data_IF_243873469502
#
_entry.id   IF_243873469502
#
_cell.length_a   1.000
_cell.length_b   1.000
_cell.length_c   1.000
_cell.angle_alpha   90.00
_cell.angle_beta   90.00
_cell.angle_gamma   90.00
#
_symmetry.space_group_name_H-M   'P 1'
#
loop_
_entity.id
_entity.type
_entity.pdbx_description
1 polymer ?
#
# COMPACT_ATOMS: atom_id res chain seq x y z
N UNK A 1 4.10 25.54 12.13
CA UNK A 1 4.78 25.51 11.42
C UNK A 1 4.42 25.32 9.85
N UNK A 2 5.82 26.25 9.38
CA UNK A 2 5.68 27.43 8.04
C UNK A 2 6.54 26.37 6.80
N UNK A 3 5.99 27.22 5.90
CA UNK A 3 7.11 26.79 4.27
C UNK A 3 8.79 27.43 4.37
N UNK A 4 9.65 26.83 5.26
CA UNK A 4 10.99 27.31 4.76
C UNK A 4 11.63 27.42 6.25
N UNK A 5 12.82 27.81 6.26
CA UNK A 5 13.74 28.51 7.44
C UNK A 5 13.48 30.14 7.70
N UNK A 6 13.39 30.86 6.86
CA UNK A 6 12.86 32.37 7.15
C UNK A 6 11.86 32.14 7.59
N UNK A 7 10.42 31.68 7.27
CA UNK A 7 9.44 32.04 7.79
C UNK A 7 9.33 31.83 9.68
N UNK A 8 9.90 30.73 9.68
CA UNK A 8 9.89 29.99 11.49
C UNK A 8 10.94 30.85 11.92
N UNK A 9 11.84 31.38 11.18
CA UNK A 9 12.73 32.52 12.13
C UNK A 9 12.32 34.41 12.19
N UNK A 10 11.17 33.93 11.44
CA UNK A 10 10.47 35.49 11.98
C UNK A 10 9.51 34.81 13.21
N UNK A 11 8.67 34.22 13.14
CA UNK A 11 7.85 33.73 13.98
C UNK A 11 8.69 33.42 15.33
N UNK A 12 10.06 32.81 15.22
CA UNK A 12 10.89 32.26 16.84
C UNK A 12 11.12 33.87 16.99
N UNK A 13 11.95 34.82 16.33
CA UNK A 13 12.22 36.35 16.80
C UNK A 13 10.66 37.11 17.90
N UNK A 14 9.51 36.67 17.25
CA UNK A 14 8.42 37.41 17.98
C UNK A 14 8.19 36.27 19.35
N UNK A 15 8.68 35.23 19.62
CA UNK A 15 8.38 34.20 20.75
C UNK A 15 7.68 33.19 20.49
N UNK A 16 7.11 32.77 19.66
CA UNK A 16 6.81 31.39 18.91
C UNK A 16 7.39 30.36 18.96
N UNK A 17 7.24 29.05 19.46
CA UNK A 17 7.68 28.19 19.39
C UNK A 17 6.85 27.44 17.48
N UNK A 18 8.21 27.94 16.39
CA UNK A 18 8.00 27.53 15.41
C UNK A 18 8.93 26.14 14.80
N UNK A 19 8.34 25.57 14.07
CA UNK A 19 9.27 24.77 12.97
C UNK A 19 8.89 25.05 11.52
N UNK A 20 10.17 24.86 10.45
CA UNK A 20 9.90 25.28 9.30
C UNK A 20 10.32 23.97 8.34
N UNK A 21 9.20 23.49 7.51
CA UNK A 21 9.66 22.47 6.43
C UNK A 21 10.90 22.82 5.97
N UNK A 22 12.25 21.52 5.08
CA UNK A 22 13.36 22.35 4.66
C UNK A 22 13.33 21.40 3.06
N UNK A 23 12.07 20.99 3.02
CA UNK A 23 11.82 20.06 1.84
C UNK A 23 11.91 20.26 0.57
N UNK A 24 11.47 21.90 0.28
CA UNK A 24 11.27 22.35 -0.63
C UNK A 24 9.30 22.25 -1.08
N UNK A 25 8.79 23.28 -2.04
CA UNK A 25 7.70 23.02 -2.20
C UNK A 25 6.82 22.06 -2.70
N UNK A 26 8.00 20.72 -3.03
CA UNK A 26 7.40 19.81 -3.80
C UNK A 26 7.88 18.56 -3.14
N UNK A 27 8.52 18.64 -1.78
CA UNK A 27 8.47 17.64 -1.08
C UNK A 27 7.97 17.63 0.23
N UNK A 28 7.42 16.34 0.62
CA UNK A 28 7.02 16.42 1.93
C UNK A 28 8.17 15.48 2.86
N UNK A 29 8.48 16.70 4.17
CA UNK A 29 8.44 16.13 5.27
C UNK A 29 8.58 14.74 5.27
N UNK A 30 9.29 13.69 5.68
CA UNK A 30 9.45 11.92 5.87
C UNK A 30 8.17 12.08 7.36
N UNK A 31 7.54 11.14 7.32
CA UNK A 31 7.30 10.81 9.01
C UNK A 31 8.52 10.86 9.91
N UNK A 32 9.26 9.93 10.00
CA UNK A 32 10.47 10.33 11.06
C UNK A 32 11.04 11.71 11.48
N UNK A 33 10.69 12.56 10.51
CA UNK A 33 11.08 14.45 10.46
C UNK A 33 9.97 14.65 11.11
N UNK A 34 8.37 14.06 11.40
CA UNK A 34 7.44 14.84 11.78
C UNK A 34 7.81 14.32 13.30
N UNK A 35 7.77 13.23 13.51
CA UNK A 35 7.95 12.69 14.78
C UNK A 35 7.73 13.61 15.96
N UNK A 36 9.13 14.14 16.21
CA UNK A 36 8.98 15.19 17.37
C UNK A 36 7.56 16.14 17.90
N UNK A 37 6.56 16.11 16.35
CA UNK A 37 5.26 16.97 16.57
C UNK A 37 4.53 16.11 16.97
N UNK A 38 4.23 14.88 17.38
CA UNK A 38 3.60 14.04 18.27
C UNK A 38 3.45 14.66 19.62
N UNK A 39 2.14 14.91 20.23
CA UNK A 39 1.67 15.02 21.21
C UNK A 39 1.71 16.72 21.34
N UNK A 40 1.72 17.67 20.19
CA UNK A 40 1.79 18.99 19.94
C UNK A 40 0.34 19.55 19.48
N UNK A 41 -0.24 20.17 19.70
CA UNK A 41 -1.18 20.87 18.60
C UNK A 41 -0.66 21.57 17.26
N UNK A 42 -0.41 20.89 16.54
CA UNK A 42 0.66 21.68 15.16
C UNK A 42 -0.47 23.03 14.42
N UNK A 43 0.16 24.24 14.13
CA UNK A 43 -0.91 24.87 13.40
C UNK A 43 0.08 24.95 12.20
N UNK A 44 -0.55 25.01 10.79
CA UNK A 44 -0.02 25.09 9.44
C UNK A 44 -0.03 26.39 9.03
N UNK A 45 0.67 27.25 8.55
CA UNK A 45 0.54 28.85 8.04
C UNK A 45 1.32 28.40 6.43
N UNK A 46 0.13 28.13 5.86
CA UNK A 46 0.73 27.91 4.30
C UNK A 46 0.71 29.53 3.64
N UNK A 47 1.67 29.58 2.57
CA UNK A 47 2.35 30.73 1.43
C UNK A 47 1.09 30.99 1.18
N UNK A 48 0.76 32.31 0.63
CA UNK A 48 -0.50 33.18 0.08
C UNK A 48 -0.51 32.47 -1.57
N UNK A 49 -0.09 31.28 -1.59
CA UNK A 49 -0.30 30.84 -3.10
C UNK A 49 -0.66 29.41 -3.39
N UNK A 50 -0.87 28.83 -4.29
CA UNK A 50 -1.67 27.23 -5.02
C UNK A 50 -0.18 26.35 -4.08
N UNK A 51 0.88 26.69 -4.79
CA UNK A 51 1.93 25.55 -4.46
C UNK A 51 2.02 25.61 -2.92
N UNK A 52 2.32 26.60 -2.30
CA UNK A 52 2.21 26.75 -0.63
C UNK A 52 0.99 26.19 0.48
N UNK A 53 -0.41 25.85 -0.63
CA UNK A 53 -1.58 25.65 0.23
C UNK A 53 -1.24 23.99 0.22
N UNK A 54 -1.02 23.63 -1.03
CA UNK A 54 -0.56 22.12 -1.31
C UNK A 54 0.23 21.30 -0.91
N UNK A 55 1.49 22.28 -0.19
CA UNK A 55 2.39 21.62 0.26
C UNK A 55 2.20 21.42 1.69
N UNK A 56 1.30 22.84 2.04
CA UNK A 56 0.82 22.68 3.72
C UNK A 56 -0.44 21.67 4.22
N UNK A 57 -1.12 21.07 3.12
CA UNK A 57 -1.82 20.22 2.65
C UNK A 57 -1.50 18.30 2.87
N UNK A 58 -0.42 18.55 2.10
CA UNK A 58 0.31 17.19 2.05
C UNK A 58 1.16 17.08 3.45
N UNK A 59 1.86 17.78 3.97
CA UNK A 59 1.93 17.70 5.79
C UNK A 59 0.85 17.33 6.31
N UNK A 60 0.05 18.21 6.29
CA UNK A 60 -1.34 18.42 7.27
C UNK A 60 -1.83 16.56 7.35
N UNK A 61 -1.91 15.93 5.82
CA UNK A 61 -2.34 14.42 5.69
C UNK A 61 -1.39 13.47 6.57
N UNK A 62 0.09 14.08 6.55
CA UNK A 62 1.67 13.06 7.08
C UNK A 62 1.13 13.58 8.72
N UNK A 63 0.86 14.67 9.18
CA UNK A 63 0.33 14.88 10.61
C UNK A 63 -0.45 14.15 10.97
N UNK A 64 -1.70 13.83 10.37
CA UNK A 64 -2.90 13.41 10.96
C UNK A 64 -2.94 11.95 10.82
N UNK A 65 -1.84 11.25 9.88
CA UNK A 65 -1.48 10.09 9.84
C UNK A 65 -0.68 9.81 11.03
N UNK A 66 0.06 10.43 12.10
CA UNK A 66 0.73 10.45 12.78
C UNK A 66 -0.19 10.88 13.90
N UNK A 67 -1.21 10.63 14.38
CA UNK A 67 -2.20 11.50 15.44
C UNK A 67 -2.08 12.72 16.03
N UNK A 68 -1.61 13.45 14.99
CA UNK A 68 -1.01 14.39 15.49
C UNK A 68 -2.43 16.21 15.09
N UNK A 69 -2.92 16.31 16.38
CA UNK A 69 -3.96 17.43 16.03
C UNK A 69 -3.69 18.67 14.98
N UNK A 70 -4.14 18.71 14.30
CA UNK A 70 -3.78 19.88 13.22
C UNK A 70 -4.67 20.80 12.93
N UNK A 71 -4.22 21.93 12.79
CA UNK A 71 -5.45 23.38 12.22
C UNK A 71 -4.18 24.05 11.50
N UNK A 72 -5.03 24.57 10.20
CA UNK A 72 -4.60 25.61 9.21
C UNK A 72 -5.25 26.92 9.22
N UNK A 73 -4.09 28.20 9.37
CA UNK A 73 -3.73 29.50 9.58
C UNK A 73 -4.57 30.22 8.20
N UNK A 74 -5.61 30.84 8.67
CA UNK A 74 -6.07 31.70 7.28
C UNK A 74 -5.55 33.03 7.41
N UNK A 75 -4.93 33.67 6.95
CA UNK A 75 -4.61 34.78 6.84
C UNK A 75 -5.32 35.91 5.68
N UNK A 76 -6.37 36.16 5.88
CA UNK A 76 -7.59 36.89 4.97
C UNK A 76 -7.23 38.34 4.48
N UNK A 77 -6.24 38.79 5.26
CA UNK A 77 -5.94 40.01 4.90
C UNK A 77 -4.38 40.17 4.14
N UNK A 78 -3.77 38.53 3.78
CA UNK A 78 -2.64 38.50 2.70
C UNK A 78 -3.42 39.27 1.21
N UNK A 79 -2.39 40.17 0.42
CA UNK A 79 -2.72 40.77 -0.39
C UNK A 79 -1.85 40.18 -1.87
N UNK A 80 -0.78 39.90 -1.89
CA UNK A 80 0.27 39.69 -2.89
C UNK A 80 0.16 38.08 -2.74
N UNK A 81 0.13 37.57 -3.86
CA UNK A 81 0.52 36.32 -3.98
C UNK A 81 2.05 35.60 -3.50
N UNK A 82 1.61 34.70 -2.79
CA UNK A 82 3.01 34.19 -1.72
C UNK A 82 3.60 35.26 -0.68
N UNK A 83 2.73 36.14 -0.33
CA UNK A 83 2.38 36.49 1.04
C UNK A 83 2.09 35.41 2.70
N UNK A 84 3.46 35.39 3.40
CA UNK A 84 3.85 34.39 4.57
C UNK A 84 3.65 35.20 5.89
N UNK A 85 4.00 34.52 6.62
CA UNK A 85 4.22 34.65 8.14
C UNK A 85 5.54 35.45 8.44
N UNK A 86 6.48 35.81 7.18
CA UNK A 86 7.46 36.83 8.12
C UNK A 86 6.78 38.23 6.98
N UNK A 87 5.97 38.21 5.95
CA UNK A 87 5.52 39.24 5.37
C UNK A 87 4.14 39.92 5.96
N UNK A 88 3.90 39.44 6.84
CA UNK A 88 3.11 39.59 8.24
C UNK A 88 3.57 40.62 8.98
N UNK A 89 4.76 40.24 9.33
CA UNK A 89 5.54 41.03 10.41
C UNK A 89 6.09 42.34 9.65
N UNK A 90 6.46 41.98 8.44
CA UNK A 90 6.71 43.32 7.27
C UNK A 90 5.66 43.82 7.14
N UNK A 91 4.69 43.55 7.30
CA UNK A 91 3.26 44.63 6.91
C UNK A 91 2.82 44.97 8.09
N UNK A 92 3.35 45.11 8.96
CA UNK A 92 3.29 45.85 10.59
C UNK A 92 2.07 44.86 10.88
N UNK A 93 1.95 43.72 11.04
CA UNK A 93 1.10 42.29 11.91
C UNK A 93 2.37 42.34 13.31
N UNK A 94 1.41 42.47 14.53
CA UNK A 94 1.68 42.17 15.58
C UNK A 94 1.70 40.49 16.23
N UNK A 95 2.32 40.85 17.87
CA UNK A 95 1.91 39.42 17.92
C UNK A 95 1.03 38.91 18.59
N UNK A 96 -0.01 40.17 19.05
CA UNK A 96 -1.71 39.68 18.85
C UNK A 96 -2.42 39.33 17.66
N UNK A 97 -1.93 39.77 17.00
CA UNK A 97 -2.57 39.15 15.09
C UNK A 97 -2.15 37.59 15.53
N UNK A 98 -1.28 37.51 15.36
CA UNK A 98 -0.76 35.94 15.02
C UNK A 98 -1.47 34.98 16.08
N UNK A 99 -1.78 35.46 17.23
CA UNK A 99 -2.97 34.63 18.35
C UNK A 99 -3.88 35.05 17.98
N UNK A 100 -4.36 35.68 17.45
CA UNK A 100 -5.52 35.83 16.78
C UNK A 100 -6.11 35.01 15.98
N UNK A 101 -4.83 35.02 14.69
CA UNK A 101 -4.74 33.71 13.62
C UNK A 101 -4.84 32.87 14.29
N UNK A 102 -3.91 32.04 15.42
CA UNK A 102 -4.12 30.56 15.94
C UNK A 102 -5.38 30.22 16.22
N UNK A 103 -6.11 31.50 17.00
CA UNK A 103 -7.55 31.46 17.62
C UNK A 103 -8.41 30.99 16.77
N UNK A 104 -8.70 31.78 15.76
CA UNK A 104 -9.11 31.56 14.16
C UNK A 104 -9.07 29.98 13.42
N UNK A 105 -7.68 29.77 13.41
CA UNK A 105 -6.91 28.82 12.68
C UNK A 105 -8.09 27.67 12.81
N UNK A 106 -8.38 26.97 11.74
CA UNK A 106 -9.71 25.93 11.48
C UNK A 106 -9.00 24.27 11.68
N UNK A 107 -9.57 23.77 12.16
CA UNK A 107 -9.24 22.32 12.42
C UNK A 107 -8.73 21.65 10.44
N UNK A 108 -7.85 21.05 10.59
CA UNK A 108 -7.56 20.45 9.04
C UNK A 108 -8.16 19.20 9.39
N UNK A 109 -9.09 19.19 8.32
CA UNK A 109 -9.74 18.03 7.58
C UNK A 109 -9.31 17.27 6.71
N UNK A 110 -9.15 15.97 6.86
CA UNK A 110 -8.84 15.24 5.85
C UNK A 110 -9.82 15.43 4.76
N UNK A 111 -9.78 16.11 3.29
CA UNK A 111 -10.77 16.66 2.60
C UNK A 111 -11.34 14.50 1.91
N UNK A 112 -12.27 14.65 2.56
CA UNK A 112 -13.17 13.61 2.00
C UNK A 112 -12.97 13.91 0.71
N UNK A 113 -13.01 12.54 -0.19
CA UNK A 113 -12.55 12.53 -1.56
C UNK A 113 -13.12 13.34 -2.04
N UNK A 114 -12.27 14.43 -2.87
CA UNK A 114 -12.85 15.32 -3.93
C UNK A 114 -14.04 15.42 -4.29
N UNK A 115 -15.26 15.85 -4.46
CA UNK A 115 -16.12 15.85 -5.41
C UNK A 115 -15.51 16.45 -6.51
N UNK A 116 -15.59 15.68 -7.70
CA UNK A 116 -14.72 16.08 -9.02
C UNK A 116 -15.39 17.31 -9.51
N UNK A 117 -14.29 18.38 -9.31
CA UNK A 117 -15.02 19.57 -10.09
C UNK A 117 -15.52 19.03 -11.11
N UNK A 118 -16.93 19.73 -11.94
CA UNK A 118 -17.34 19.49 -13.00
C UNK A 118 -16.27 20.95 -13.74
N UNK A 119 -15.48 20.44 -14.68
CA UNK A 119 -14.21 21.12 -15.33
C UNK A 119 -15.67 21.00 -16.37
N UNK A 120 -15.76 22.51 -16.93
CA UNK A 120 -16.38 22.67 -18.30
C UNK A 120 -16.13 22.07 -19.29
N UNK A 121 -16.25 21.24 -20.11
CA UNK A 121 -15.14 20.28 -20.68
C UNK A 121 -14.70 21.45 -22.01
N UNK A 122 -13.40 21.76 -22.26
CA UNK A 122 -12.95 22.69 -22.61
C UNK A 122 -12.76 22.42 -24.35
N UNK A 123 -12.77 23.00 -25.35
CA UNK A 123 -13.00 22.63 -26.58
C UNK A 123 -12.30 21.50 -27.12
N UNK A 124 -11.15 21.03 -26.24
CA UNK A 124 -10.33 19.88 -26.67
C UNK A 124 -11.04 18.57 -25.63
N UNK A 125 -11.56 18.87 -24.64
CA UNK A 125 -12.34 17.96 -23.92
C UNK A 125 -13.22 17.16 -24.62
N UNK A 126 -14.31 18.49 -25.23
CA UNK A 126 -15.29 17.70 -26.37
C UNK A 126 -14.90 16.99 -27.30
N UNK A 127 -13.98 17.30 -27.94
CA UNK A 127 -12.98 17.12 -29.36
C UNK A 127 -12.23 15.59 -29.24
N UNK A 128 -11.93 15.70 -27.50
CA UNK A 128 -11.27 14.09 -27.64
C UNK A 128 -12.77 13.10 -26.83
N UNK A 129 -13.62 13.72 -26.42
CA UNK A 129 -15.17 12.43 -26.15
C UNK A 129 -15.32 12.24 -27.61
N UNK A 130 -15.38 13.45 -28.84
CA UNK A 130 -16.25 12.63 -29.64
C UNK A 130 -15.54 11.94 -30.80
N UNK A 131 -13.81 11.70 -30.28
CA UNK A 131 -12.79 10.95 -30.93
C UNK A 131 -12.92 9.59 -30.65
N UNK A 132 -13.09 9.66 -29.46
CA UNK A 132 -13.31 8.48 -28.23
C UNK A 132 -14.54 6.99 -28.70
N UNK A 133 -15.24 7.87 -29.29
CA UNK A 133 -16.95 7.67 -29.36
C UNK A 133 -16.54 6.61 -31.45
N UNK A 134 -15.28 7.10 -31.68
CA UNK A 134 -15.11 6.28 -32.97
C UNK A 134 -14.78 5.04 -33.24
N UNK A 135 -14.93 4.32 -33.97
CA UNK A 135 -14.58 2.77 -34.09
C UNK A 135 -13.02 2.84 -34.33
N UNK A 136 -12.18 2.33 -33.90
CA UNK A 136 -10.70 2.26 -33.88
C UNK A 136 -10.03 2.28 -35.50
N UNK A 137 -10.92 1.85 -36.60
CA UNK A 137 -10.28 1.89 -38.09
C UNK A 137 -10.62 3.32 -38.40
N UNK A 138 -11.74 3.57 -37.77
CA UNK A 138 -12.08 5.09 -38.03
C UNK A 138 -11.10 5.97 -37.58
N UNK A 139 -10.63 6.29 -36.20
CA UNK A 139 -9.88 7.22 -35.46
C UNK A 139 -8.82 7.19 -36.19
N UNK A 140 -8.49 6.00 -36.75
CA UNK A 140 -7.08 5.46 -37.04
C UNK A 140 -6.13 6.53 -38.44
N UNK A 141 -7.11 6.58 -39.35
CA UNK A 141 -7.88 7.54 -40.65
C UNK A 141 -8.13 8.92 -40.18
N UNK A 142 -8.27 9.12 -39.21
CA UNK A 142 -8.69 10.69 -39.23
C UNK A 142 -7.55 11.21 -38.04
N UNK A 143 -7.01 10.47 -37.22
CA UNK A 143 -6.45 10.79 -36.04
C UNK A 143 -5.35 11.88 -36.19
N UNK A 144 -4.36 11.51 -37.66
CA UNK A 144 -3.21 13.00 -38.01
C UNK A 144 -3.82 13.72 -38.30
N UNK A 145 -5.05 14.26 -39.06
CA UNK A 145 -5.79 15.41 -39.20
C UNK A 145 -6.22 16.48 -38.07
N UNK A 146 -7.01 15.43 -37.44
CA UNK A 146 -7.27 15.79 -36.04
C UNK A 146 -6.51 16.32 -35.07
N UNK A 147 -5.28 16.07 -34.77
CA UNK A 147 -4.32 16.20 -34.28
C UNK A 147 -3.53 17.43 -34.43
N UNK A 148 -3.87 17.47 -36.25
CA UNK A 148 -3.08 19.26 -36.71
C UNK A 148 -4.15 20.70 -36.29
N UNK A 149 -5.38 19.52 -36.39
CA UNK A 149 -6.20 20.75 -36.19
C UNK A 149 -6.60 21.50 -34.89
N UNK A 150 -6.50 20.22 -34.11
CA UNK A 150 -6.17 20.23 -32.45
C UNK A 150 -4.95 21.29 -31.66
N UNK A 151 -3.76 21.30 -32.53
CA UNK A 151 -2.75 21.83 -32.19
C UNK A 151 -2.08 20.89 -31.08
N UNK A 152 -1.83 19.69 -31.33
CA UNK A 152 -1.51 18.61 -30.41
C UNK A 152 -0.40 17.68 -31.12
N UNK A 153 0.41 16.92 -30.70
CA UNK A 153 1.05 15.62 -31.36
C UNK A 153 -0.19 14.32 -31.35
N UNK A 154 0.10 13.64 -32.44
CA UNK A 154 -0.78 12.62 -32.76
C UNK A 154 -0.67 11.91 -31.24
N UNK A 155 0.40 11.68 -30.94
CA UNK A 155 0.60 10.45 -29.62
C UNK A 155 -0.33 10.88 -28.76
N UNK A 156 -0.19 12.50 -28.32
CA UNK A 156 -0.97 12.89 -27.23
C UNK A 156 -2.57 12.34 -27.31
N UNK A 157 -2.81 13.47 -28.47
CA UNK A 157 -4.17 12.97 -28.74
C UNK A 157 -4.47 11.26 -28.69
N UNK A 158 -3.79 10.39 -28.95
CA UNK A 158 -4.36 9.12 -28.93
C UNK A 158 -4.37 8.78 -27.26
N UNK A 159 -3.23 9.25 -26.37
CA UNK A 159 -3.33 9.10 -25.06
C UNK A 159 -4.78 9.96 -24.60
N UNK A 160 -4.92 11.15 -24.69
CA UNK A 160 -6.15 11.69 -24.32
C UNK A 160 -7.40 10.50 -24.69
N UNK A 161 -7.90 10.32 -25.89
CA UNK A 161 -8.65 9.52 -26.44
C UNK A 161 -8.71 8.24 -26.11
N UNK A 162 -7.66 7.48 -25.38
CA UNK A 162 -7.72 6.24 -25.14
C UNK A 162 -7.85 6.49 -23.42
N UNK A 163 -7.71 7.89 -22.60
CA UNK A 163 -8.20 7.95 -21.28
C UNK A 163 -9.56 7.92 -21.19
N UNK A 164 -10.34 9.14 -21.97
CA UNK A 164 -11.71 9.14 -22.65
C UNK A 164 -12.53 7.36 -22.90
N UNK A 165 -11.63 6.76 -23.48
CA UNK A 165 -12.43 5.64 -23.90
C UNK A 165 -12.71 4.46 -22.40
N UNK A 166 -11.54 4.76 -21.93
CA UNK A 166 -11.72 4.08 -20.22
C UNK A 166 -12.11 4.76 -19.24
N UNK A 167 -12.45 5.78 -19.43
CA UNK A 167 -13.61 6.85 -18.27
C UNK A 167 -14.91 6.36 -18.80
N UNK A 168 -15.10 6.68 -20.19
CA UNK A 168 -16.57 6.03 -20.76
C UNK A 168 -17.25 4.53 -20.77
N UNK A 169 -16.31 3.77 -19.88
CA UNK A 169 -16.93 2.49 -19.99
C UNK A 169 -17.00 1.34 -21.30
N UNK A 170 -16.21 2.42 -22.38
CA UNK A 170 -16.09 2.23 -23.69
C UNK A 170 -14.44 1.32 -23.57
N UNK A 171 -14.46 0.75 -22.72
CA UNK A 171 -12.61 -0.46 -22.60
C UNK A 171 -13.80 -1.96 -23.46
N UNK A 172 -14.31 -1.88 -23.71
CA UNK A 172 -14.82 -3.33 -24.33
C UNK A 172 -14.25 -2.72 -25.96
N UNK A 173 -12.66 -2.88 -25.47
CA UNK A 173 -12.50 -2.58 -27.32
C UNK A 173 -10.84 -3.64 -26.99
N UNK A 174 -10.11 -3.94 -26.38
CA UNK A 174 -9.37 -5.21 -25.75
C UNK A 174 -9.26 -6.04 -24.65
N UNK A 175 -11.01 -6.80 -24.50
CA UNK A 175 -10.94 -8.06 -24.19
C UNK A 175 -10.12 -8.80 -25.50
N UNK A 176 -8.87 -8.64 -25.33
CA UNK A 176 -8.03 -10.37 -25.01
C UNK A 176 -9.08 -10.92 -24.25
N UNK A 177 -9.34 -11.89 -25.04
CA UNK A 177 -9.46 -12.96 -24.20
C UNK A 177 -8.40 -13.38 -23.19
N UNK A 178 -8.48 -13.05 -21.92
CA UNK A 178 -7.29 -13.21 -20.99
C UNK A 178 -7.64 -15.05 -20.90
N UNK A 179 -6.84 -15.63 -21.25
CA UNK A 179 -6.50 -16.95 -21.30
C UNK A 179 -6.56 -17.47 -19.15
N UNK A 180 -7.46 -17.69 -19.19
CA UNK A 180 -7.73 -18.17 -17.59
C UNK A 180 -8.71 -17.29 -16.66
N UNK A 181 -8.87 -17.89 -15.61
CA UNK A 181 -10.12 -16.87 -14.99
C UNK A 181 -9.27 -16.54 -14.09
N UNK A 182 -10.57 -14.60 -13.57
CA UNK A 182 -10.30 -13.75 -13.21
C UNK A 182 -9.72 -14.20 -11.27
N UNK A 183 -8.79 -13.72 -10.66
CA UNK A 183 -8.81 -14.21 -9.50
C UNK A 183 -9.71 -14.15 -8.52
N UNK A 184 -10.31 -15.05 -8.08
CA UNK A 184 -11.71 -14.73 -7.06
C UNK A 184 -11.15 -16.12 -6.22
N UNK A 185 -10.54 -15.16 -4.80
CA UNK A 185 -10.69 -15.73 -3.40
C UNK A 185 -12.11 -15.22 -2.70
N UNK A 186 -12.87 -16.67 -2.46
CA UNK A 186 -13.78 -16.30 -1.45
C UNK A 186 -13.72 -16.00 -0.07
N UNK A 187 -14.26 -15.27 0.78
CA UNK A 187 -14.28 -15.41 2.21
C UNK A 187 -15.31 -16.07 2.76
N UNK A 188 -14.60 -16.89 3.80
CA UNK A 188 -15.48 -17.85 4.61
C UNK A 188 -17.03 -16.71 5.49
N UNK A 189 -17.72 -17.71 5.40
CA UNK A 189 -18.91 -17.36 6.04
C UNK A 189 -18.64 -16.98 7.80
N UNK A 190 -18.32 -15.87 8.31
CA UNK A 190 -18.11 -15.92 9.97
C UNK A 190 -19.22 -16.63 10.67
N UNK A 191 -18.85 -17.82 11.56
CA UNK A 191 -19.81 -18.53 12.56
C UNK A 191 -20.65 -17.95 13.31
N UNK A 192 -22.24 -18.18 12.91
CA UNK A 192 -22.97 -16.86 13.71
C UNK A 192 -22.45 -16.80 15.02
N UNK A 193 -22.37 -17.72 15.87
CA UNK A 193 -21.98 -17.47 17.57
C UNK A 193 -20.91 -17.33 17.68
N UNK A 194 -20.08 -16.93 18.50
CA UNK A 194 -18.77 -17.16 19.78
C UNK A 194 -18.58 -18.89 19.63
N UNK A 195 -17.37 -18.75 19.20
CA UNK A 195 -16.64 -19.83 18.80
C UNK A 195 -15.71 -19.85 20.15
N UNK A 196 -15.73 -21.56 21.03
CA UNK A 196 -14.68 -21.52 22.23
C UNK A 196 -13.40 -21.83 21.26
N UNK A 197 -12.50 -21.03 21.70
CA UNK A 197 -11.40 -20.82 21.03
C UNK A 197 -10.07 -21.48 21.53
N UNK A 198 -10.20 -22.06 22.82
CA UNK A 198 -9.59 -23.60 23.37
C UNK A 198 -10.47 -24.41 22.44
N UNK A 199 -11.32 -25.24 22.72
CA UNK A 199 -12.02 -26.67 21.81
C UNK A 199 -11.05 -25.83 20.17
N UNK A 200 -11.38 -24.84 19.82
CA UNK A 200 -11.26 -24.60 18.56
C UNK A 200 -9.88 -24.90 17.95
N UNK A 201 -8.66 -24.78 19.00
CA UNK A 201 -7.51 -25.03 18.65
C UNK A 201 -7.17 -26.12 18.98
N UNK A 202 -7.81 -27.29 20.15
CA UNK A 202 -7.63 -28.20 20.12
C UNK A 202 -8.16 -28.76 18.77
N UNK A 203 -9.39 -29.13 18.32
CA UNK A 203 -9.92 -29.78 16.73
C UNK A 203 -8.98 -29.59 15.66
N UNK A 204 -8.36 -28.49 16.28
CA UNK A 204 -7.49 -28.03 14.66
C UNK A 204 -6.26 -28.86 14.29
N UNK A 205 -5.91 -28.97 15.73
CA UNK A 205 -4.94 -29.89 16.26
C UNK A 205 -5.14 -31.48 15.96
N UNK A 206 -6.15 -32.25 16.12
CA UNK A 206 -6.32 -33.39 16.41
C UNK A 206 -6.83 -33.62 14.97
N UNK A 207 -7.18 -32.56 13.87
CA UNK A 207 -7.08 -32.59 12.65
C UNK A 207 -5.56 -32.42 11.83
N UNK A 208 -4.80 -32.22 12.36
CA UNK A 208 -3.59 -32.00 11.56
C UNK A 208 -2.88 -33.24 12.20
N UNK A 209 -2.82 -33.88 13.49
CA UNK A 209 -2.58 -35.15 13.54
C UNK A 209 -3.18 -36.22 12.99
N UNK A 210 -4.49 -36.20 12.30
CA UNK A 210 -5.44 -37.20 12.11
C UNK A 210 -4.50 -37.46 10.66
N UNK A 211 -4.17 -36.91 9.87
CA UNK A 211 -3.34 -36.66 8.30
C UNK A 211 -2.08 -36.59 8.53
N UNK A 212 -1.38 -36.09 9.46
CA UNK A 212 -0.32 -36.22 9.48
C UNK A 212 0.79 -36.64 10.31
N UNK A 213 1.75 -37.08 10.20
CA UNK A 213 2.78 -37.38 11.31
C UNK A 213 3.87 -36.04 11.39
N UNK A 214 3.70 -35.98 12.62
CA UNK A 214 4.63 -34.51 12.83
C UNK A 214 5.30 -34.49 14.47
N UNK A 215 5.93 -34.08 14.39
CA UNK A 215 6.94 -33.75 15.83
C UNK A 215 6.02 -32.97 16.70
N UNK A 216 6.72 -33.34 17.99
CA UNK A 216 5.62 -32.41 19.78
C UNK A 216 5.57 -31.40 18.95
N UNK A 217 4.77 -30.26 19.24
CA UNK A 217 4.08 -28.95 19.22
C UNK A 217 4.08 -28.67 18.07
N UNK A 218 4.24 -29.48 16.77
CA UNK A 218 4.21 -28.88 15.44
C UNK A 218 2.64 -28.63 15.26
N UNK A 219 1.66 -29.81 15.71
CA UNK A 219 0.58 -29.86 15.57
C UNK A 219 -0.64 -28.55 16.20
N UNK A 220 0.18 -28.44 17.16
CA UNK A 220 -0.29 -26.80 17.72
C UNK A 220 0.07 -25.30 17.31
N UNK A 221 1.46 -25.79 16.69
CA UNK A 221 1.87 -24.86 15.95
C UNK A 221 0.85 -24.25 14.72
N UNK A 222 0.83 -25.27 14.05
CA UNK A 222 0.15 -25.01 12.85
C UNK A 222 -1.67 -24.87 12.67
N UNK A 223 -2.13 -25.28 14.16
CA UNK A 223 -3.47 -24.53 14.53
C UNK A 223 -3.54 -23.15 14.91
N UNK A 224 -2.26 -22.79 16.02
CA UNK A 224 -2.29 -21.41 16.13
C UNK A 224 -1.98 -20.35 15.05
N UNK A 225 -0.96 -21.12 13.77
CA UNK A 225 -1.12 -20.58 12.79
C UNK A 225 -2.29 -19.98 11.89
N UNK A 226 -2.59 -21.43 11.95
CA UNK A 226 -4.38 -20.95 10.94
C UNK A 226 -5.01 -20.09 11.63
N UNK A 227 -5.57 -20.19 13.17
CA UNK A 227 -6.51 -18.93 13.47
C UNK A 227 -5.74 -17.77 13.44
N UNK A 228 -4.05 -17.23 13.51
CA UNK A 228 -3.37 -16.28 13.34
C UNK A 228 -3.74 -15.40 11.76
N UNK A 229 -4.19 -16.36 10.95
CA UNK A 229 -4.20 -16.03 9.53
C UNK A 229 -5.52 -15.25 9.44
N UNK A 230 -6.37 -15.78 9.97
CA UNK A 230 -8.05 -15.38 10.57
C UNK A 230 -7.95 -14.23 10.82
N UNK A 231 -7.15 -13.54 11.76
CA UNK A 231 -7.08 -12.14 12.83
C UNK A 231 -5.75 -11.99 12.14
N UNK A 232 -5.41 -11.98 10.79
CA UNK A 232 -3.91 -11.47 10.46
C UNK A 232 -4.07 -9.59 10.39
N UNK A 233 -4.94 -8.77 10.35
CA UNK A 233 -4.79 -7.96 10.61
C UNK A 233 -4.85 -6.74 11.49
N UNK A 234 -4.66 -7.88 12.68
CA UNK A 234 -4.50 -7.25 14.23
C UNK A 234 -3.17 -7.23 14.82
N UNK A 235 -2.30 -8.04 13.94
CA UNK A 235 -0.56 -7.88 14.35
C UNK A 235 0.34 -7.40 13.31
N UNK A 236 1.35 -6.90 14.13
CA UNK A 236 2.32 -6.07 13.58
C UNK A 236 3.36 -7.42 12.75
N UNK A 237 3.52 -8.36 12.80
CA UNK A 237 4.27 -9.50 12.86
C UNK A 237 3.68 -10.43 12.09
N UNK A 238 4.26 -11.05 10.62
CA UNK A 238 3.67 -11.85 9.90
C UNK A 238 4.57 -13.10 9.98
N UNK A 239 4.78 -14.00 11.19
CA UNK A 239 5.13 -14.91 11.24
C UNK A 239 5.58 -16.20 9.72
N UNK A 240 6.44 -16.70 9.10
CA UNK A 240 6.37 -17.29 8.11
C UNK A 240 6.04 -18.48 8.65
N UNK A 241 5.20 -19.72 7.82
CA UNK A 241 5.25 -20.97 8.22
C UNK A 241 5.88 -21.53 7.70
N UNK A 242 7.28 -22.18 8.04
CA UNK A 242 8.32 -22.53 6.98
C UNK A 242 7.71 -24.60 7.16
N UNK A 243 7.92 -25.04 6.31
CA UNK A 243 7.25 -26.71 5.87
C UNK A 243 8.51 -27.10 5.20
N UNK A 244 9.46 -27.74 5.88
CA UNK A 244 10.84 -28.52 5.63
C UNK A 244 10.42 -30.00 5.50
N UNK A 245 10.95 -30.34 4.96
CA UNK A 245 11.25 -31.94 5.11
C UNK A 245 12.57 -32.81 4.32
N UNK A 246 13.35 -33.41 4.88
CA UNK A 246 14.37 -34.30 4.68
C UNK A 246 14.50 -34.51 3.16
N UNK A 247 13.16 -35.36 2.86
CA UNK A 247 12.61 -35.90 1.23
C UNK A 247 11.48 -35.53 0.92
N UNK A 248 11.27 -36.14 -0.56
CA UNK A 248 10.35 -35.90 -1.47
C UNK A 248 9.13 -37.10 -0.67
N UNK A 249 8.01 -36.35 -0.94
CA UNK A 249 6.44 -37.14 -0.87
C UNK A 249 6.65 -37.26 1.20
N UNK A 250 7.16 -36.31 2.01
CA UNK A 250 6.62 -36.52 3.32
C UNK A 250 5.50 -35.65 3.37
N UNK A 251 4.04 -35.66 2.95
CA UNK A 251 3.12 -34.82 3.23
C UNK A 251 3.62 -33.40 2.77
N UNK A 252 4.05 -32.65 2.78
CA UNK A 252 4.34 -31.28 2.59
C UNK A 252 2.55 -30.75 1.98
N UNK A 253 2.47 -31.14 0.55
CA UNK A 253 1.54 -30.97 -0.36
C UNK A 253 0.01 -31.36 0.78
N UNK A 254 -0.20 -32.41 0.85
CA UNK A 254 -1.44 -32.84 2.39
C UNK A 254 -1.65 -31.81 2.84
N UNK A 255 -0.41 -31.42 3.65
CA UNK A 255 -0.51 -30.04 4.78
C UNK A 255 -0.84 -28.94 3.73
N UNK A 256 -0.08 -28.46 3.08
CA UNK A 256 -0.80 -27.29 2.11
C UNK A 256 -2.31 -27.53 2.31
N UNK A 257 -2.96 -28.82 1.30
CA UNK A 257 -3.79 -28.82 0.77
C UNK A 257 -5.06 -28.82 2.36
N UNK A 258 -4.63 -28.85 3.27
CA UNK A 258 -5.59 -28.85 4.78
C UNK A 258 -5.40 -27.85 5.11
N UNK A 259 -3.83 -26.59 4.87
CA UNK A 259 -3.99 -25.35 5.32
C UNK A 259 -5.20 -24.52 4.31
N UNK A 260 -5.27 -25.23 3.25
CA UNK A 260 -6.17 -24.65 1.80
C UNK A 260 -7.32 -24.83 2.23
N UNK A 261 -7.97 -25.60 2.85
CA UNK A 261 -9.22 -25.45 3.77
C UNK A 261 -9.53 -25.12 4.65
N UNK A 262 -8.80 -24.58 5.62
CA UNK A 262 -8.96 -23.82 6.93
C UNK A 262 -8.59 -22.39 7.32
N UNK A 263 -7.61 -21.64 6.11
CA UNK A 263 -7.34 -20.41 6.28
C UNK A 263 -7.72 -19.54 4.98
N UNK A 264 -8.01 -18.50 5.62
CA UNK A 264 -8.96 -17.47 4.65
C UNK A 264 -8.24 -17.11 3.43
N UNK A 265 -9.15 -17.06 2.50
CA UNK A 265 -8.72 -16.62 1.13
C UNK A 265 -7.03 -17.08 0.30
N UNK A 266 -7.60 -18.85 0.71
CA UNK A 266 -6.39 -19.69 -0.48
C UNK A 266 -5.81 -19.33 -1.26
N UNK A 267 -4.57 -19.32 -1.77
CA UNK A 267 -4.18 -18.59 -2.51
C UNK A 267 -2.57 -19.95 -3.07
N UNK A 268 -2.88 -20.95 -3.81
CA UNK A 268 -2.01 -21.73 -4.16
C UNK A 268 -0.97 -21.46 -4.71
N UNK A 269 0.10 -21.57 -4.61
CA UNK A 269 1.22 -21.15 -5.94
C UNK A 269 2.41 -22.04 -6.17
N UNK A 270 2.22 -22.45 -7.19
CA UNK A 270 3.27 -23.21 -7.66
C UNK A 270 4.01 -22.33 -8.60
N UNK A 271 5.51 -22.26 -8.75
CA UNK A 271 6.34 -21.37 -9.45
C UNK A 271 5.73 -20.06 -10.24
N UNK A 272 5.34 -19.37 -8.70
CA UNK A 272 4.76 -17.85 -8.83
C UNK A 272 5.79 -16.80 -9.57
N UNK A 273 5.63 -15.77 -9.85
CA UNK A 273 6.54 -14.75 -10.24
C UNK A 273 6.68 -13.52 -9.24
N UNK A 274 7.51 -13.20 -8.84
CA UNK A 274 7.26 -12.04 -8.00
C UNK A 274 6.43 -10.93 -8.30
N UNK A 275 6.24 -10.51 -9.61
CA UNK A 275 5.23 -9.54 -10.14
C UNK A 275 4.02 -10.29 -9.98
N UNK A 276 3.61 -11.77 -9.85
CA UNK A 276 2.76 -12.19 -9.85
C UNK A 276 1.87 -12.04 -7.91
N UNK A 277 2.68 -12.30 -7.36
CA UNK A 277 3.02 -12.22 -6.00
C UNK A 277 2.42 -10.82 -4.93
N UNK A 278 2.57 -9.40 -5.28
CA UNK A 278 2.63 -8.39 -5.05
C UNK A 278 1.40 -7.89 -5.74
N UNK A 279 0.88 -8.49 -6.63
CA UNK A 279 -0.05 -8.02 -7.68
C UNK A 279 -1.74 -8.22 -6.97
N UNK A 280 -1.25 -10.42 -6.40
CA UNK A 280 -2.04 -10.93 -5.83
C UNK A 280 -2.61 -10.33 -4.15
N UNK A 281 -1.31 -10.24 -3.74
CA UNK A 281 -1.48 -9.25 -1.96
C UNK A 281 -2.63 -8.06 -2.35
N UNK A 282 -1.87 -7.36 -3.24
CA UNK A 282 -2.71 -5.77 -3.28
C UNK A 282 -3.91 -5.83 -3.86
N UNK A 283 -4.34 -6.83 -4.97
CA UNK A 283 -5.58 -7.21 -4.97
C UNK A 283 -6.53 -7.91 -4.38
N UNK A 284 -6.00 -9.22 -3.69
CA UNK A 284 -7.46 -10.06 -2.53
C UNK A 284 -6.43 -10.45 -1.00
N UNK A 285 -5.73 -9.56 -0.80
CA UNK A 285 -4.95 -10.00 0.47
C UNK A 285 -4.81 -11.13 0.47
N UNK A 286 -4.44 -12.30 0.25
CA UNK A 286 -4.94 -13.79 0.47
C UNK A 286 -3.63 -14.43 1.36
N UNK A 287 -4.19 -15.68 2.04
CA UNK A 287 -3.20 -16.49 2.35
C UNK A 287 -2.21 -17.24 1.38
N UNK A 288 -0.71 -17.29 1.50
CA UNK A 288 -0.42 -17.40 0.02
C UNK A 288 0.03 -18.98 0.53
N UNK A 289 0.08 -20.16 -0.22
CA UNK A 289 0.62 -21.53 0.36
C UNK A 289 1.55 -21.39 -0.95
N UNK A 290 2.89 -21.65 -0.63
CA UNK A 290 3.60 -21.70 -1.70
C UNK A 290 4.21 -23.24 -1.66
N UNK A 291 4.29 -23.41 -2.77
CA UNK A 291 4.70 -25.15 -2.85
C UNK A 291 6.48 -25.17 -3.84
N UNK A 292 7.19 -26.20 -2.95
CA UNK A 292 8.01 -26.72 -4.43
C UNK A 292 9.23 -25.47 -4.28
N UNK A 293 9.18 -24.40 -3.71
CA UNK A 293 10.09 -23.55 -3.27
C UNK A 293 11.84 -23.88 -3.39
N UNK A 294 12.03 -25.12 -3.36
CA UNK A 294 13.16 -25.68 -3.58
C UNK A 294 13.46 -25.47 -4.85
N UNK A 295 12.99 -25.66 -5.57
CA UNK A 295 12.84 -26.07 -7.44
C UNK A 295 13.07 -24.69 -8.02
N UNK A 296 12.88 -23.40 -7.26
CA UNK A 296 13.12 -22.44 -7.98
C UNK A 296 13.15 -20.30 -7.40
N UNK A 297 13.18 -21.01 -5.87
CA UNK A 297 13.64 -19.73 -5.12
C UNK A 297 15.39 -19.50 -4.78
N UNK A 298 15.86 -20.50 -5.22
CA UNK A 298 17.49 -20.70 -4.69
C UNK A 298 18.18 -19.72 -6.01
N UNK A 299 17.46 -19.38 -6.89
CA UNK A 299 17.64 -18.46 -7.85
C UNK A 299 16.71 -17.19 -8.17
N UNK A 300 15.92 -17.13 -7.30
CA UNK A 300 15.05 -15.86 -7.31
C UNK A 300 14.80 -15.20 -6.44
N UNK A 301 16.25 -14.23 -6.17
CA UNK A 301 16.23 -12.88 -5.10
C UNK A 301 15.20 -12.33 -4.70
N UNK A 302 15.03 -11.41 -6.01
CA UNK A 302 13.54 -10.64 -5.75
C UNK A 302 12.12 -10.81 -4.97
N UNK A 303 11.69 -12.52 -5.49
CA UNK A 303 10.72 -13.10 -4.74
C UNK A 303 11.00 -13.54 -3.15
N UNK A 304 12.39 -13.67 -3.31
CA UNK A 304 12.99 -13.76 -1.55
C UNK A 304 12.61 -12.36 -0.97
N UNK A 305 12.81 -11.28 -2.05
CA UNK A 305 12.66 -9.73 -1.16
C UNK A 305 11.55 -9.41 -0.97
N UNK A 306 10.40 -10.08 -2.03
CA UNK A 306 9.24 -9.75 -1.41
C UNK A 306 8.78 -10.89 -0.59
N UNK A 307 8.81 -11.82 -0.44
CA UNK A 307 8.50 -12.60 0.36
C UNK A 307 9.06 -12.28 2.13
N UNK A 308 9.45 -11.65 1.84
CA UNK A 308 10.98 -11.22 3.44
C UNK A 308 10.19 -9.70 3.68
N UNK A 309 9.74 -9.11 2.81
CA UNK A 309 9.11 -7.78 2.83
C UNK A 309 8.15 -7.48 3.58
N UNK A 310 6.97 -8.52 3.66
CA UNK A 310 5.99 -8.42 4.17
C UNK A 310 5.96 -9.23 5.68
N UNK A 311 7.49 -9.64 6.51
CA UNK A 311 7.12 -9.85 7.89
C UNK A 311 6.68 -9.21 8.84
N UNK A 312 7.39 -7.55 8.35
CA UNK A 312 6.42 -6.63 9.38
C UNK A 312 5.94 -5.78 8.92
N UNK A 313 4.34 -5.10 9.37
CA UNK A 313 3.65 -4.28 8.75
C UNK A 313 3.98 -3.08 8.10
N UNK A 314 5.10 -2.55 8.82
CA UNK A 314 5.56 -0.82 8.51
C UNK A 314 6.65 -1.36 7.30
N UNK A 315 6.40 -2.16 6.75
CA UNK A 315 7.62 -2.02 5.81
C UNK A 315 7.12 -3.33 4.52
N UNK A 316 5.48 -3.87 4.81
CA UNK A 316 5.50 -4.85 4.11
C UNK A 316 4.60 -3.96 2.69
N UNK A 317 5.90 -3.39 2.09
CA UNK A 317 5.21 -2.96 0.76
C UNK A 317 6.49 -3.30 -0.41
N UNK A 318 6.10 -2.98 -1.83
CA UNK A 318 6.95 -2.95 -2.59
C UNK A 318 6.86 -1.70 -3.62
N UNK A 319 7.57 -1.18 -4.31
CA UNK A 319 7.62 0.37 -5.44
C UNK A 319 8.07 -0.48 -6.66
N UNK A 320 6.96 -0.93 -7.22
CA UNK A 320 7.27 -0.67 -8.93
C UNK A 320 6.73 0.20 -10.22
N UNK A 321 7.30 0.15 -11.11
CA UNK A 321 6.55 0.72 -12.52
C UNK A 321 6.00 0.52 -12.85
N UNK A 322 5.18 0.51 -13.54
CA UNK A 322 3.31 0.19 -14.13
C UNK A 322 3.47 1.05 -15.45
N UNK A 323 2.66 0.41 -16.26
CA UNK A 323 2.39 1.30 -17.74
C UNK A 323 3.78 1.99 -18.36
N UNK A 324 3.35 2.16 -19.57
CA UNK A 324 4.09 2.65 -20.62
C UNK A 324 4.92 3.78 -20.50
N UNK A 325 4.57 4.95 -19.21
CA UNK A 325 4.98 5.51 -18.43
C UNK A 325 6.10 5.42 -17.62
N UNK A 326 6.31 4.06 -17.15
CA UNK A 326 7.16 3.90 -15.69
C UNK A 326 6.80 4.62 -14.43
N UNK A 327 5.27 4.59 -14.18
CA UNK A 327 4.53 5.23 -12.94
C UNK A 327 4.96 4.64 -11.95
N UNK A 328 5.84 4.66 -10.57
CA UNK A 328 6.06 4.22 -9.69
C UNK A 328 5.14 4.32 -8.74
N UNK A 329 4.27 2.74 -8.38
CA UNK A 329 3.65 2.46 -7.59
C UNK A 329 3.88 1.37 -6.53
N UNK A 330 3.19 1.58 -5.34
CA UNK A 330 3.37 0.76 -4.63
C UNK A 330 2.42 -0.18 -4.16
N UNK A 331 2.80 -1.43 -3.77
CA UNK A 331 2.19 -2.47 -3.29
C UNK A 331 2.16 -3.06 -2.84
N UNK A 332 1.51 -3.59 -1.46
CA UNK A 332 1.72 -4.11 -0.40
C UNK A 332 2.18 -6.06 -0.58
N UNK A 333 2.69 -6.03 0.25
CA UNK A 333 3.29 -7.71 0.29
C UNK A 333 3.05 -8.05 1.69
N UNK A 334 1.86 -7.31 2.63
CA UNK A 334 1.48 -7.68 3.96
C UNK A 334 0.55 -9.11 3.17
N UNK A 335 1.11 -10.47 3.87
CA UNK A 335 -0.02 -11.56 3.75
C UNK A 335 0.36 -12.61 4.78
N UNK A 336 -0.29 -13.57 4.90
CA UNK A 336 0.37 -14.79 5.80
C UNK A 336 0.97 -15.84 4.45
N UNK A 337 2.12 -16.32 5.10
CA UNK A 337 3.26 -16.91 3.87
C UNK A 337 3.10 -18.68 4.35
N UNK A 338 2.29 -19.32 3.88
CA UNK A 338 3.15 -20.96 4.11
C UNK A 338 4.02 -21.26 3.18
N UNK A 339 5.40 -21.64 3.07
CA UNK A 339 6.70 -21.90 2.20
C UNK A 339 6.91 -23.40 2.17
N UNK A 340 6.50 -24.17 1.41
CA UNK A 340 6.83 -25.88 1.32
C UNK A 340 8.03 -26.04 0.72
N UNK A 341 8.93 -26.68 1.31
CA UNK A 341 10.85 -26.76 0.52
C UNK A 341 10.96 -28.26 0.96
N UNK A 342 11.95 -28.90 -0.18
CA UNK A 342 12.95 -29.74 0.55
C UNK A 342 13.94 -29.27 0.99
N UNK A 343 14.77 -30.23 2.29
CA UNK A 343 15.96 -29.72 2.80
C UNK A 343 15.85 -28.33 3.46
N UNK A 344 16.93 -27.54 4.10
CA UNK A 344 16.40 -26.25 4.63
C UNK A 344 15.90 -25.30 3.84
N UNK A 345 15.27 -24.18 4.34
CA UNK A 345 14.90 -22.55 3.63
C UNK A 345 16.23 -21.94 3.86
N UNK A 346 16.46 -21.22 2.92
CA UNK A 346 17.47 -20.14 2.74
C UNK A 346 17.33 -19.55 4.60
N UNK A 347 18.65 -18.61 4.73
CA UNK A 347 18.84 -18.36 5.95
C UNK A 347 18.04 -17.43 6.24
N UNK A 348 17.81 -16.20 5.07
CA UNK A 348 17.01 -14.87 5.28
C UNK A 348 15.71 -15.56 5.67
N UNK A 349 15.36 -16.38 5.06
CA UNK A 349 13.85 -17.00 5.59
C UNK A 349 13.53 -17.74 6.78
N UNK A 350 14.52 -18.71 6.70
CA UNK A 350 14.56 -19.38 8.28
C UNK A 350 14.58 -18.50 9.33
N UNK A 351 15.30 -17.34 9.64
CA UNK A 351 15.43 -16.53 10.48
C UNK A 351 13.82 -15.91 11.12
N UNK A 352 13.29 -15.33 9.98
CA UNK A 352 11.67 -15.00 10.05
C UNK A 352 10.58 -16.01 10.51
N UNK A 353 10.79 -17.62 10.18
CA UNK A 353 10.54 -18.32 9.99
C UNK A 353 10.57 -19.45 11.26
N UNK A 354 9.60 -19.13 12.71
CA UNK A 354 9.85 -19.70 13.85
C UNK A 354 8.46 -21.65 13.95
N UNK A 355 8.87 -21.78 13.16
CA UNK A 355 8.23 -23.59 13.02
C UNK A 355 9.31 -24.22 12.44
N UNK A 356 10.18 -24.35 12.52
CA UNK A 356 11.39 -25.56 12.10
C UNK A 356 10.62 -27.11 12.14
N UNK A 357 10.24 -27.57 11.89
CA UNK A 357 10.01 -29.07 11.89
C UNK A 357 11.14 -29.97 11.57
N UNK A 358 12.38 -29.66 11.69
CA UNK A 358 13.32 -30.77 11.72
C UNK A 358 13.87 -31.07 13.28
N UNK A 359 13.40 -32.80 13.96
CA UNK A 359 14.63 -33.05 14.56
C UNK A 359 15.04 -34.45 13.55
N UNK A 360 16.06 -35.04 13.09
CA UNK A 360 16.64 -36.10 13.15
C UNK A 360 16.10 -37.38 13.57
N UNK A 361 16.20 -38.39 13.27
CA UNK A 361 15.74 -40.02 14.14
C UNK A 361 17.08 -40.25 15.12
N UNK A 362 16.70 -39.82 16.25
CA UNK A 362 17.99 -40.70 17.11
C UNK A 362 18.30 -42.04 16.98
N UNK A 363 19.82 -42.54 16.61
CA UNK A 363 19.68 -44.11 15.77
C UNK A 363 20.63 -43.89 17.47
N UNK A 364 19.19 -44.71 17.95
CA UNK A 364 19.72 -45.66 19.48
C UNK A 364 20.39 -46.79 18.61
N UNK A 365 22.12 -46.32 19.46
CA UNK A 365 22.92 -47.67 19.20
C UNK A 365 22.74 -48.49 20.64
N UNK A 366 22.65 -49.76 20.27
CA UNK A 366 22.29 -51.13 20.03
C UNK A 366 23.37 -51.87 19.29
#
# INVERSE_FOLDING_TARGET
>A
MTEGEKKCEALQEHGFLAVGTTTGASGCPSDESLRPLVGHNVYLWPDNDEPGRLHMEKVGGALHRLWVTVRVIAWSEAREKGDDAADFFKRGGTVEGVRDLLRDAKPWTAATEVPKTECVPSALDASVARLAALPCLEYEKIRKGEAKKLGVRADALDRGVQAARRAAGHGAGNDRKLQGRALALADAEPWPEPVDGAALLHDLAAVFRRFLVLPDGAAEALALWSVFTHTHDTFQVSPRLAITSPEKRCGKTTLLSILGALVPRPLPASNVTAAVVFRAVEAARPTLLVDEVDTFLSNRDELRGILNSGHTRAGAYVVRCVGDDAEPRQFTTWAPVAIACIGRLPDTLADLSRAGLTEPPRVGSY
#
